data_IF_300612354893
#
_entry.id   IF_300612354893
#
_cell.length_a   1.000
_cell.length_b   1.000
_cell.length_c   1.000
_cell.angle_alpha   90.00
_cell.angle_beta   90.00
_cell.angle_gamma   90.00
#
_symmetry.space_group_name_H-M   'P 1'
#
loop_
_entity.id
_entity.type
_entity.pdbx_description
1 polymer ?
#
# COMPACT_ATOMS: atom_id res chain seq x y z
N UNK A 1 6.20 23.10 10.62
CA UNK A 1 6.54 21.84 11.20
C UNK A 1 7.49 21.80 11.56
N UNK A 2 7.62 21.69 12.79
CA UNK A 2 9.21 21.60 13.19
C UNK A 2 10.09 20.57 13.03
N UNK A 3 11.23 20.70 12.12
CA UNK A 3 11.87 19.38 11.69
C UNK A 3 12.73 19.36 13.15
N UNK A 4 12.21 18.29 14.11
CA UNK A 4 13.37 17.86 14.78
C UNK A 4 14.32 17.44 13.84
N UNK A 5 15.58 17.66 13.64
CA UNK A 5 16.63 17.06 13.60
C UNK A 5 17.30 15.56 14.09
N UNK A 6 16.61 14.97 15.07
CA UNK A 6 16.79 14.07 15.65
C UNK A 6 16.67 12.83 14.98
N UNK A 7 18.34 12.64 15.25
CA UNK A 7 18.03 11.20 14.19
C UNK A 7 17.97 10.10 15.08
N UNK A 8 17.06 9.24 14.66
CA UNK A 8 16.63 8.06 15.26
C UNK A 8 17.37 6.44 14.65
N UNK A 9 18.03 6.36 15.41
CA UNK A 9 18.94 5.09 15.43
C UNK A 9 18.18 3.89 15.36
N UNK A 10 18.42 3.08 14.56
CA UNK A 10 17.49 1.79 14.57
C UNK A 10 18.65 0.40 14.55
N UNK A 11 18.71 -0.76 14.15
CA UNK A 11 19.46 -1.86 14.01
C UNK A 11 20.24 -1.15 12.86
N UNK A 12 21.56 -1.68 12.83
CA UNK A 12 22.63 -1.17 11.63
C UNK A 12 21.95 -2.26 10.55
N UNK A 13 21.87 -1.46 9.07
CA UNK A 13 21.88 -2.29 8.03
C UNK A 13 23.29 -2.72 7.19
N UNK A 14 23.24 -4.18 6.86
CA UNK A 14 24.91 -4.72 6.46
C UNK A 14 25.27 -3.47 5.34
N UNK A 15 24.77 -2.59 4.45
CA UNK A 15 26.13 -1.90 4.27
C UNK A 15 26.44 -0.37 5.16
N UNK A 16 25.81 -0.14 5.87
CA UNK A 16 26.46 0.53 7.36
C UNK A 16 27.44 -0.51 8.22
N UNK A 17 27.33 -1.45 8.34
CA UNK A 17 28.10 -2.53 8.63
C UNK A 17 29.50 -2.57 8.58
N UNK A 18 29.24 -2.66 6.35
CA UNK A 18 30.46 -2.84 5.80
C UNK A 18 30.93 -1.85 6.06
N UNK A 19 30.60 0.05 5.85
CA UNK A 19 31.23 0.92 6.17
C UNK A 19 32.33 0.93 7.13
N UNK A 20 31.31 0.81 8.32
CA UNK A 20 31.59 1.08 10.09
C UNK A 20 33.53 0.07 10.01
N UNK A 21 32.85 -1.45 9.58
CA UNK A 21 34.11 -2.41 9.37
C UNK A 21 35.68 -1.57 8.71
N UNK A 22 35.31 -1.26 7.58
CA UNK A 22 36.47 -0.08 7.17
C UNK A 22 37.22 0.73 8.13
N UNK A 23 36.78 0.90 9.19
CA UNK A 23 37.20 1.57 10.16
C UNK A 23 37.62 1.37 11.31
N UNK A 24 37.58 -0.20 11.54
CA UNK A 24 37.01 -0.80 12.73
C UNK A 24 38.04 -1.83 12.72
N UNK A 25 38.44 -2.63 11.44
CA UNK A 25 39.08 -4.20 11.04
C UNK A 25 40.20 -4.41 11.98
N UNK A 26 40.99 -4.09 12.48
CA UNK A 26 42.19 -3.90 12.76
C UNK A 26 42.37 -3.32 14.62
N UNK A 27 41.24 -3.31 15.17
CA UNK A 27 41.47 -2.18 16.47
C UNK A 27 41.10 -2.68 17.54
N UNK A 28 41.45 -2.65 18.68
CA UNK A 28 40.73 -2.84 19.99
C UNK A 28 39.57 -2.41 20.22
N UNK A 29 38.51 -3.03 20.86
CA UNK A 29 37.14 -2.98 21.14
C UNK A 29 36.85 -1.63 21.94
N UNK A 30 37.89 -1.02 22.85
CA UNK A 30 37.90 0.11 23.08
C UNK A 30 38.03 1.23 22.18
N UNK A 31 38.99 1.04 21.06
CA UNK A 31 39.38 1.70 19.97
C UNK A 31 37.93 2.06 19.08
N UNK A 32 38.24 0.95 19.03
CA UNK A 32 36.64 0.57 18.18
C UNK A 32 35.25 1.75 18.56
N UNK A 33 34.95 1.34 19.40
CA UNK A 33 34.20 2.29 20.34
C UNK A 33 34.46 3.92 20.12
N UNK A 34 35.41 4.02 20.18
CA UNK A 34 35.87 5.95 19.89
C UNK A 34 35.81 6.03 18.54
N UNK A 35 36.04 5.56 17.61
CA UNK A 35 35.82 5.75 16.15
C UNK A 35 34.40 5.49 15.73
N UNK A 36 33.80 4.80 16.76
CA UNK A 36 32.11 4.23 16.38
C UNK A 36 31.56 5.77 16.37
N UNK A 37 31.81 6.16 18.16
CA UNK A 37 31.18 7.42 17.98
C UNK A 37 31.81 8.93 17.55
N UNK A 38 32.90 8.94 16.95
CA UNK A 38 33.70 9.84 15.59
C UNK A 38 32.43 9.88 14.47
N UNK A 39 32.81 8.42 13.75
CA UNK A 39 31.84 8.08 12.73
C UNK A 39 30.68 8.63 12.70
N UNK A 40 29.69 8.34 14.21
CA UNK A 40 28.00 8.70 14.40
C UNK A 40 28.20 10.39 14.17
N UNK A 41 29.06 10.87 15.03
CA UNK A 41 28.91 12.30 14.94
C UNK A 41 29.70 13.00 13.20
N UNK A 42 30.27 11.86 12.49
CA UNK A 42 29.85 12.24 10.80
C UNK A 42 31.62 13.24 10.82
N UNK A 43 32.42 13.27 11.34
CA UNK A 43 33.72 13.51 11.96
C UNK A 43 34.70 12.93 11.41
N UNK A 44 34.48 11.52 11.19
CA UNK A 44 35.49 10.35 10.46
C UNK A 44 35.80 10.62 8.47
N UNK A 45 34.37 10.96 8.13
CA UNK A 45 34.43 10.30 6.57
C UNK A 45 34.43 11.93 6.02
N UNK A 46 34.96 11.77 4.91
CA UNK A 46 35.18 13.04 3.57
C UNK A 46 34.10 13.18 3.48
N UNK A 47 33.83 14.62 4.07
CA UNK A 47 32.94 16.00 3.96
C UNK A 47 32.39 15.88 2.05
N UNK A 48 33.50 15.56 1.52
CA UNK A 48 33.69 15.97 -0.14
C UNK A 48 33.16 14.70 -0.52
N UNK A 49 32.79 13.87 -0.28
CA UNK A 49 32.53 12.11 -0.85
C UNK A 49 31.22 12.47 -0.84
N UNK A 50 30.27 13.00 -1.94
CA UNK A 50 29.06 12.70 -1.94
C UNK A 50 28.01 11.61 -2.24
N UNK A 51 29.37 10.20 -2.10
CA UNK A 51 28.70 9.20 -2.01
C UNK A 51 28.23 8.34 -0.75
N UNK A 52 29.18 9.08 0.69
CA UNK A 52 28.60 8.61 1.69
C UNK A 52 27.54 9.34 2.20
N UNK A 53 26.59 8.98 2.76
CA UNK A 53 25.18 9.00 3.08
C UNK A 53 24.58 8.61 4.52
N UNK A 54 23.79 9.23 4.58
CA UNK A 54 23.18 8.14 6.00
C UNK A 54 22.07 8.01 5.54
N UNK A 55 21.44 6.13 6.21
CA UNK A 55 20.65 5.37 5.62
C UNK A 55 19.22 6.37 5.94
N UNK A 56 18.18 6.35 5.28
CA UNK A 56 17.09 7.12 5.76
C UNK A 56 16.19 6.62 6.60
N UNK A 57 16.48 4.83 6.98
CA UNK A 57 15.90 3.77 7.99
C UNK A 57 16.68 3.71 9.37
N UNK A 58 17.90 3.33 8.97
CA UNK A 58 18.88 2.95 10.40
C UNK A 58 19.41 3.76 10.87
N UNK A 59 19.92 5.38 10.26
CA UNK A 59 20.41 6.23 10.32
C UNK A 59 21.93 6.34 10.32
N UNK A 60 23.08 5.25 10.55
CA UNK A 60 23.82 5.31 10.35
C UNK A 60 24.63 5.66 8.47
N UNK A 61 25.65 5.99 8.61
CA UNK A 61 26.58 6.27 7.71
C UNK A 61 26.72 5.36 6.51
N UNK A 62 26.66 5.17 5.64
CA UNK A 62 27.43 4.14 4.30
C UNK A 62 27.55 4.94 3.07
N UNK A 63 28.41 3.99 2.24
CA UNK A 63 28.81 4.30 1.09
C UNK A 63 27.87 3.54 -0.05
N UNK A 64 27.35 4.78 -1.02
CA UNK A 64 26.27 4.46 -1.54
C UNK A 64 27.21 4.04 -3.58
N UNK A 65 26.87 2.65 -3.63
CA UNK A 65 27.75 1.46 -4.21
C UNK A 65 26.60 1.61 -5.83
N UNK A 66 25.83 2.52 -5.77
CA UNK A 66 24.64 2.71 -6.95
C UNK A 66 25.18 3.24 -8.01
N UNK A 67 25.36 3.49 -9.31
CA UNK A 67 25.62 4.06 -10.42
C UNK A 67 25.27 4.84 -10.07
N UNK A 68 23.72 5.53 -10.06
CA UNK A 68 23.92 7.18 -10.31
C UNK A 68 23.65 7.43 -8.69
N UNK A 69 24.57 7.19 -7.72
CA UNK A 69 24.98 7.88 -6.48
C UNK A 69 23.08 8.01 -6.08
N UNK A 70 22.14 7.73 -5.66
CA UNK A 70 20.78 8.09 -5.70
C UNK A 70 20.04 7.11 -4.69
N UNK A 71 21.02 6.06 -3.78
CA UNK A 71 20.55 5.51 -2.52
C UNK A 71 19.94 6.04 -1.77
N UNK A 72 19.28 5.61 -1.26
CA UNK A 72 18.64 6.77 0.32
C UNK A 72 19.11 5.37 1.62
N UNK A 73 18.74 4.51 1.27
CA UNK A 73 18.77 2.88 2.24
C UNK A 73 20.31 2.33 1.67
N UNK A 74 20.87 1.60 2.98
CA UNK A 74 22.51 1.44 2.89
C UNK A 74 22.30 0.07 2.74
N UNK A 75 21.00 -1.11 2.74
CA UNK A 75 20.49 -2.53 2.03
C UNK A 75 19.09 -2.51 1.83
N UNK A 76 19.38 -3.79 1.26
CA UNK A 76 17.12 -3.81 0.90
C UNK A 76 16.71 -4.05 2.00
N UNK A 77 17.30 -4.65 2.42
CA UNK A 77 16.40 -5.12 3.80
C UNK A 77 15.86 -3.97 4.51
N UNK A 78 16.57 -2.81 4.33
CA UNK A 78 16.33 -1.09 5.66
C UNK A 78 15.25 -0.23 4.22
N UNK A 79 15.29 -1.02 2.70
CA UNK A 79 14.11 -0.44 1.69
C UNK A 79 13.48 -0.74 2.47
N UNK A 80 13.20 -1.91 2.32
CA UNK A 80 11.69 -2.81 2.60
C UNK A 80 11.19 -2.14 3.93
N UNK A 81 12.10 -2.59 5.06
CA UNK A 81 11.19 -1.70 6.27
C UNK A 81 11.46 0.24 5.97
N UNK A 82 11.56 0.47 5.31
CA UNK A 82 11.21 1.95 5.21
C UNK A 82 9.85 2.22 4.68
N UNK A 83 9.63 1.36 3.66
CA UNK A 83 8.52 1.32 2.71
C UNK A 83 7.12 0.65 3.40
N UNK A 84 7.51 -0.06 4.62
CA UNK A 84 6.52 -0.87 5.18
C UNK A 84 6.41 0.45 6.14
N UNK A 85 7.36 0.89 6.69
CA UNK A 85 6.93 2.04 7.62
C UNK A 85 5.72 3.37 7.33
N UNK A 86 6.39 3.63 5.56
CA UNK A 86 5.55 4.75 5.08
C UNK A 86 4.19 4.20 4.70
N UNK A 87 4.36 3.00 4.23
CA UNK A 87 2.65 2.92 3.61
C UNK A 87 2.10 2.62 5.47
N UNK A 88 2.51 2.63 6.36
CA UNK A 88 1.88 1.88 7.84
C UNK A 88 1.60 3.48 8.26
N UNK A 89 1.92 4.64 7.86
CA UNK A 89 1.74 5.97 8.28
C UNK A 89 0.52 6.45 7.36
N UNK A 90 0.77 6.29 5.73
CA UNK A 90 -0.49 6.29 5.14
C UNK A 90 -1.87 5.55 5.19
N UNK A 91 -1.35 4.38 5.83
CA UNK A 91 -2.28 3.79 6.15
C UNK A 91 -3.70 4.30 7.68
N UNK A 92 -2.57 4.82 8.42
CA UNK A 92 -3.32 5.14 9.45
C UNK A 92 -3.71 6.76 9.27
N UNK A 93 -3.19 7.59 7.90
CA UNK A 93 -3.85 9.24 7.77
C UNK A 93 -4.70 8.99 7.29
N UNK A 94 -5.30 7.63 6.17
CA UNK A 94 -6.19 7.18 5.63
C UNK A 94 -7.69 6.71 6.68
N UNK A 95 -7.37 5.81 7.54
CA UNK A 95 -7.62 5.49 8.58
C UNK A 95 -8.76 7.13 9.21
N UNK A 96 -7.60 8.00 9.67
CA UNK A 96 -8.36 8.76 10.23
C UNK A 96 -9.33 9.99 9.32
N UNK A 97 -9.04 10.03 7.94
CA UNK A 97 -9.70 10.95 6.33
C UNK A 97 -11.17 9.43 6.86
N UNK A 98 -10.87 8.73 6.49
CA UNK A 98 -12.11 7.67 6.37
C UNK A 98 -12.13 6.92 7.37
N UNK A 99 -12.88 7.03 8.22
CA UNK A 99 -12.91 5.79 9.83
C UNK A 99 -13.77 4.85 9.26
N UNK A 100 -13.04 3.22 9.44
CA UNK A 100 -13.86 1.98 8.90
C UNK A 100 -14.74 2.26 9.63
N UNK A 101 -15.80 2.12 9.58
CA UNK A 101 -17.38 1.80 10.28
C UNK A 101 -16.69 0.54 10.60
N UNK A 102 -17.14 0.15 11.78
CA UNK A 102 -16.88 -0.96 12.43
C UNK A 102 -18.28 -1.92 12.07
N UNK A 103 -17.36 -2.67 11.63
CA UNK A 103 -18.82 -3.96 11.50
C UNK A 103 -19.81 -4.01 12.27
N UNK A 104 -20.72 -3.67 11.99
CA UNK A 104 -21.98 -3.72 12.47
C UNK A 104 -22.11 -4.99 12.67
N UNK A 105 -22.32 -5.20 14.37
CA UNK A 105 -22.98 -6.99 14.66
C UNK A 105 -24.33 -7.35 13.37
N UNK A 106 -23.61 -8.75 13.02
CA UNK A 106 -24.92 -9.39 12.29
C UNK A 106 -26.14 -9.07 13.13
N UNK A 107 -27.51 -8.29 12.88
CA UNK A 107 -28.27 -8.66 13.87
C UNK A 107 -29.49 -9.55 13.14
N UNK A 108 -28.52 -10.48 11.88
CA UNK A 108 -29.38 -11.53 11.52
C UNK A 108 -28.47 -13.33 11.62
N UNK A 109 -29.19 -13.77 12.81
CA UNK A 109 -28.88 -15.49 13.41
C UNK A 109 -28.93 -16.25 12.55
N UNK A 110 -28.20 -16.41 11.63
CA UNK A 110 -28.75 -17.62 10.18
C UNK A 110 -28.24 -19.03 10.72
N UNK A 111 -27.60 -19.49 11.26
CA UNK A 111 -26.58 -20.36 11.52
C UNK A 111 -27.62 -21.61 12.77
N UNK A 112 -28.32 -20.96 13.39
CA UNK A 112 -29.63 -21.99 14.17
C UNK A 112 -30.12 -22.83 13.31
N UNK A 113 -30.76 -23.46 14.45
CA UNK A 113 -31.84 -24.51 13.66
C UNK A 113 -33.25 -23.67 13.02
N UNK A 114 -33.22 -22.65 14.05
CA UNK A 114 -34.37 -21.40 14.29
C UNK A 114 -33.95 -20.18 13.77
N UNK A 115 -33.59 -19.75 12.66
CA UNK A 115 -32.77 -18.29 12.35
C UNK A 115 -33.32 -17.09 12.42
N UNK A 116 -33.17 -16.11 13.31
CA UNK A 116 -34.34 -14.83 13.84
C UNK A 116 -33.15 -13.68 13.63
N UNK A 117 -34.12 -12.51 13.75
CA UNK A 117 -33.26 -11.00 13.65
C UNK A 117 -33.06 -10.52 15.09
N UNK A 118 -32.23 -10.10 15.23
CA UNK A 118 -31.85 -9.62 16.31
C UNK A 118 -32.66 -8.39 16.80
N UNK A 119 -33.11 -7.27 15.83
CA UNK A 119 -33.56 -6.12 15.84
C UNK A 119 -34.54 -6.11 14.68
N UNK A 120 -35.64 -6.34 14.51
CA UNK A 120 -36.86 -5.79 13.66
C UNK A 120 -36.43 -4.65 12.91
N UNK A 121 -35.59 -3.80 12.34
CA UNK A 121 -35.32 -3.13 11.75
C UNK A 121 -34.37 -3.96 11.12
N UNK A 122 -33.37 -4.57 11.16
CA UNK A 122 -33.13 -5.47 10.10
C UNK A 122 -33.64 -6.81 9.44
N UNK A 123 -34.34 -7.22 9.93
CA UNK A 123 -35.38 -7.86 9.22
C UNK A 123 -36.57 -7.13 8.01
N UNK A 124 -36.90 -5.54 8.72
CA UNK A 124 -37.85 -4.85 7.94
C UNK A 124 -36.60 -4.33 6.74
N UNK A 125 -35.44 -4.06 6.89
CA UNK A 125 -34.39 -3.62 5.99
C UNK A 125 -34.38 -4.87 4.52
N UNK A 126 -34.81 -6.16 5.08
CA UNK A 126 -34.40 -7.20 4.52
C UNK A 126 -35.72 -7.36 3.39
N UNK A 127 -36.85 -6.98 3.64
CA UNK A 127 -38.01 -7.31 2.89
C UNK A 127 -37.98 -5.96 2.00
N UNK A 128 -37.62 -4.80 2.57
CA UNK A 128 -37.44 -3.37 1.65
C UNK A 128 -36.56 -3.84 0.10
N UNK A 129 -35.34 -4.69 0.61
CA UNK A 129 -34.78 -5.22 -0.77
C UNK A 129 -35.41 -5.72 -1.70
N UNK A 130 -36.49 -6.71 -1.42
CA UNK A 130 -37.40 -7.24 -2.47
C UNK A 130 -38.92 -6.94 -2.41
N UNK A 131 -39.24 -6.69 -1.47
CA UNK A 131 -40.75 -6.23 -1.52
C UNK A 131 -41.07 -5.10 -1.96
N UNK A 132 -40.13 -4.17 -2.22
CA UNK A 132 -40.10 -2.37 -2.64
C UNK A 132 -40.69 -2.73 -4.23
N UNK A 133 -42.10 -1.89 -4.59
CA UNK A 133 -42.30 -1.37 -5.95
C UNK A 133 -41.74 -0.65 -6.87
N UNK A 134 -41.63 -1.77 -8.00
CA UNK A 134 -40.79 -0.73 -8.86
C UNK A 134 -41.45 0.49 -9.59
N UNK A 135 -40.95 1.16 -10.04
CA UNK A 135 -42.03 2.07 -10.86
C UNK A 135 -41.86 1.60 -11.94
N UNK A 136 -43.27 2.06 -12.68
CA UNK A 136 -43.58 1.31 -13.83
C UNK A 136 -42.52 0.99 -15.35
N UNK A 137 -41.76 2.22 -15.44
CA UNK A 137 -40.33 2.39 -16.15
C UNK A 137 -39.68 1.42 -15.97
N UNK A 138 -39.51 0.75 -15.19
CA UNK A 138 -38.97 -0.14 -14.34
C UNK A 138 -39.25 -1.61 -14.70
N UNK A 139 -40.49 -1.79 -14.47
CA UNK A 139 -41.38 -2.73 -14.89
C UNK A 139 -41.25 -3.18 -16.44
N UNK A 140 -41.88 -2.19 -17.14
CA UNK A 140 -41.78 -2.45 -18.59
C UNK A 140 -40.12 -2.75 -19.11
N UNK A 141 -38.99 -1.92 -18.47
CA UNK A 141 -37.82 -2.55 -18.51
C UNK A 141 -37.43 -4.02 -18.57
N UNK A 142 -37.85 -4.29 -16.89
CA UNK A 142 -38.00 -5.66 -17.00
C UNK A 142 -38.88 -6.84 -18.31
N UNK A 143 -40.10 -6.12 -18.44
CA UNK A 143 -41.00 -7.19 -19.17
C UNK A 143 -39.56 -7.29 -21.15
N UNK A 144 -38.94 -6.06 -21.11
CA UNK A 144 -38.40 -5.71 -22.23
C UNK A 144 -37.07 -6.76 -22.65
N UNK A 145 -36.55 -6.58 -20.92
CA UNK A 145 -35.65 -7.93 -20.99
C UNK A 145 -35.93 -9.26 -20.75
N UNK A 146 -36.65 -9.50 -20.10
CA UNK A 146 -36.89 -11.08 -20.53
C UNK A 146 -37.82 -11.59 -21.80
N UNK A 147 -38.59 -10.78 -22.32
CA UNK A 147 -38.86 -10.53 -24.11
C UNK A 147 -37.25 -11.16 -24.65
N UNK A 148 -36.54 -9.79 -24.95
CA UNK A 148 -35.19 -10.50 -25.57
C UNK A 148 -34.79 -11.69 -24.94
N UNK A 149 -34.52 -12.10 -23.90
CA UNK A 149 -33.81 -12.95 -23.28
C UNK A 149 -34.52 -14.33 -23.67
N UNK A 150 -36.29 -14.45 -23.96
CA UNK A 150 -36.64 -15.35 -24.90
C UNK A 150 -36.23 -15.79 -26.24
N UNK A 151 -36.40 -14.62 -26.91
CA UNK A 151 -36.17 -14.37 -28.69
C UNK A 151 -34.39 -14.71 -28.82
N UNK A 152 -33.63 -14.45 -27.49
CA UNK A 152 -32.01 -15.10 -28.61
C UNK A 152 -31.54 -15.81 -27.72
N UNK A 153 -32.49 -16.49 -26.69
CA UNK A 153 -32.10 -17.71 -26.35
C UNK A 153 -31.12 -18.24 -25.37
N UNK A 154 -31.74 -16.47 -24.38
CA UNK A 154 -30.99 -16.76 -22.79
C UNK A 154 -29.58 -15.10 -22.80
N UNK A 155 -29.11 -15.70 -22.41
CA UNK A 155 -27.74 -14.62 -21.59
C UNK A 155 -26.43 -14.53 -23.48
N UNK A 156 -26.87 -14.99 -23.96
CA UNK A 156 -25.70 -14.66 -25.55
C UNK A 156 -25.87 -13.03 -25.90
N UNK A 157 -25.13 -12.43 -24.87
CA UNK A 157 -24.45 -11.20 -26.14
C UNK A 157 -24.22 -11.01 -27.08
N UNK A 158 -25.47 -10.26 -28.40
CA UNK A 158 -24.87 -9.92 -29.32
C UNK A 158 -23.16 -9.64 -29.37
N UNK A 159 -22.88 -10.62 -30.52
CA UNK A 159 -21.34 -10.31 -30.83
C UNK A 159 -21.88 -8.95 -31.60
N UNK A 160 -21.16 -7.83 -31.81
CA UNK A 160 -20.93 -6.51 -32.25
C UNK A 160 -19.75 -6.93 -33.46
N UNK A 161 -20.36 -7.65 -34.40
CA UNK A 161 -18.75 -7.75 -35.41
C UNK A 161 -18.43 -6.11 -35.92
N UNK A 162 -17.30 -5.46 -35.50
CA UNK A 162 -16.51 -3.68 -36.14
C UNK A 162 -16.41 -4.77 -37.33
N UNK A 163 -16.97 -4.16 -38.40
CA UNK A 163 -16.11 -4.99 -39.89
C UNK A 163 -14.13 -4.01 -40.04
N UNK A 164 -13.27 -4.76 -39.97
CA UNK A 164 -11.88 -3.95 -39.73
C UNK A 164 -11.42 -3.90 -41.38
N UNK A 165 -11.67 -2.80 -41.77
CA UNK A 165 -11.01 -2.44 -43.02
C UNK A 165 -9.45 -1.63 -42.79
N UNK A 166 -8.67 -2.35 -42.76
CA UNK A 166 -7.05 -2.82 -42.27
C UNK A 166 -6.48 -1.57 -42.84
N UNK A 167 -7.24 -0.37 -43.70
CA UNK A 167 -6.54 0.77 -43.81
C UNK A 167 -6.26 1.68 -42.99
N UNK A 168 -4.97 1.76 -42.52
CA UNK A 168 -4.39 2.83 -41.88
C UNK A 168 -4.08 4.06 -42.46
N UNK A 169 -4.84 5.18 -43.40
CA UNK A 169 -4.96 6.31 -44.04
C UNK A 169 -4.13 7.14 -42.80
N UNK A 170 -3.10 7.68 -42.97
CA UNK A 170 -2.61 8.83 -42.21
C UNK A 170 -3.37 9.71 -42.85
N UNK A 171 -4.04 10.66 -41.85
CA UNK A 171 -4.24 11.91 -42.27
C UNK A 171 -3.14 13.22 -41.82
N UNK A 172 -2.88 13.87 -43.03
CA UNK A 172 -2.34 14.94 -43.29
C UNK A 172 -2.91 15.94 -43.08
#
# INVERSE_FOLDING_TARGET
MFKTNEIIYCNPGEGAIDFAKHFISDLASDEALHILRQLLKGRLHDKTDKRIKRCAYCGYYYRDKTRPNNSKTCCSKCKVDLDTLRRAIIRADKALLNPKKTKKEKGHVWWLEYPFYVQEYEMLKRTWKYEAPYSPNKITAIHAAKQRDGMIGGKRKSKRAVPYSGRDEEVD
#
